data_IF_472780480289
#
_entry.id   IF_472780480289
#
_cell.length_a   1.000
_cell.length_b   1.000
_cell.length_c   1.000
_cell.angle_alpha   90.00
_cell.angle_beta   90.00
_cell.angle_gamma   90.00
#
_symmetry.space_group_name_H-M   'P 1'
#
loop_
_entity.id
_entity.type
_entity.pdbx_description
1 polymer ?
#
# COMPACT_ATOMS: atom_id res chain seq x y z
N UNK A 1 -7.33 2.02 -17.13
CA UNK A 1 -7.59 2.76 -18.41
C UNK A 1 -8.66 3.67 -17.88
N UNK A 2 -9.99 3.75 -17.49
CA UNK A 2 -10.96 4.36 -17.32
C UNK A 2 -10.73 5.74 -16.37
N UNK A 3 -9.70 5.26 -15.04
CA UNK A 3 -9.59 6.27 -14.33
C UNK A 3 -8.72 7.65 -14.96
N UNK A 4 -7.89 7.37 -15.99
CA UNK A 4 -6.94 8.22 -16.61
C UNK A 4 -7.98 9.32 -17.60
N UNK A 5 -9.33 8.57 -18.15
CA UNK A 5 -10.15 9.50 -19.27
C UNK A 5 -10.74 10.29 -17.88
N UNK A 6 -11.41 10.06 -16.70
CA UNK A 6 -11.89 10.47 -15.59
C UNK A 6 -11.03 11.81 -15.43
N UNK A 7 -9.91 11.67 -15.25
CA UNK A 7 -8.85 12.40 -14.40
C UNK A 7 -8.44 13.66 -15.59
N UNK A 8 -8.32 13.13 -17.24
CA UNK A 8 -8.12 13.77 -18.00
C UNK A 8 -9.45 15.34 -18.23
N UNK A 9 -10.91 14.30 -17.96
CA UNK A 9 -11.89 14.71 -18.08
C UNK A 9 -12.77 15.96 -17.15
N UNK A 10 -11.99 15.55 -16.00
CA UNK A 10 -12.09 16.21 -14.56
C UNK A 10 -11.08 17.35 -14.69
N UNK A 11 -10.12 17.78 -15.27
CA UNK A 11 -8.84 18.28 -15.68
C UNK A 11 -9.29 19.40 -16.33
N UNK A 12 -10.05 18.91 -18.09
CA UNK A 12 -10.64 19.57 -19.09
C UNK A 12 -11.72 20.83 -18.50
N UNK A 13 -12.84 20.09 -17.06
CA UNK A 13 -14.23 20.59 -16.95
C UNK A 13 -13.14 21.71 -15.69
N UNK A 14 -12.26 21.58 -15.02
CA UNK A 14 -11.52 22.80 -14.21
C UNK A 14 -10.75 23.55 -14.63
N UNK A 15 -10.44 23.03 -16.47
CA UNK A 15 -10.04 24.21 -17.30
C UNK A 15 -10.68 24.78 -17.57
N UNK A 16 -12.04 24.40 -18.04
CA UNK A 16 -13.08 25.42 -18.59
C UNK A 16 -14.16 25.81 -17.27
N UNK A 17 -14.12 25.52 -16.33
CA UNK A 17 -14.83 26.50 -15.18
C UNK A 17 -13.62 27.63 -14.72
N UNK A 18 -12.68 27.56 -14.90
CA UNK A 18 -11.75 28.52 -14.52
C UNK A 18 -11.61 29.77 -15.44
N UNK A 19 -11.86 29.50 -16.90
CA UNK A 19 -11.64 30.44 -17.89
C UNK A 19 -13.26 31.10 -17.55
N UNK A 20 -14.69 30.34 -17.41
CA UNK A 20 -15.75 30.67 -17.11
C UNK A 20 -15.57 31.89 -15.74
N UNK A 21 -15.24 31.85 -15.04
CA UNK A 21 -15.25 32.42 -13.37
C UNK A 21 -14.54 33.69 -14.01
N UNK A 22 -13.29 33.46 -14.89
CA UNK A 22 -12.87 34.29 -15.32
C UNK A 22 -13.49 35.86 -16.27
N UNK A 23 -14.04 35.25 -16.79
CA UNK A 23 -14.59 36.20 -18.26
C UNK A 23 -16.03 36.35 -17.66
N UNK A 24 -16.41 36.35 -16.13
CA UNK A 24 -17.42 36.77 -15.23
C UNK A 24 -17.70 37.49 -14.13
N UNK A 25 -16.09 37.19 -13.48
CA UNK A 25 -15.87 37.99 -12.38
C UNK A 25 -15.23 39.14 -12.42
N UNK A 26 -16.36 40.32 -11.68
CA UNK A 26 -16.01 41.59 -11.90
C UNK A 26 -14.34 42.28 -11.12
N UNK A 27 -13.55 42.12 -11.79
CA UNK A 27 -12.03 42.74 -10.91
C UNK A 27 -11.94 44.08 -11.89
N UNK A 28 -12.70 45.07 -11.21
CA UNK A 28 -12.85 46.20 -11.72
C UNK A 28 -11.30 46.88 -12.01
N UNK A 29 -10.49 46.65 -10.64
CA UNK A 29 -9.49 47.43 -10.10
C UNK A 29 -7.91 46.62 -9.74
N UNK A 30 -8.19 45.44 -10.46
CA UNK A 30 -6.15 44.45 -10.70
C UNK A 30 -6.35 44.84 -11.76
N UNK A 31 -4.65 44.72 -11.61
CA UNK A 31 -3.88 45.09 -13.12
C UNK A 31 -4.10 43.53 -13.46
N UNK A 32 -3.59 43.51 -15.09
CA UNK A 32 -3.86 42.56 -15.95
C UNK A 32 -2.90 40.89 -15.29
N UNK A 33 -2.07 41.41 -14.66
CA UNK A 33 -1.39 40.27 -13.84
C UNK A 33 -1.98 39.67 -12.67
N UNK A 34 -2.46 40.80 -12.04
CA UNK A 34 -3.30 40.47 -10.70
C UNK A 34 -5.01 39.64 -11.10
N UNK A 35 -5.25 39.93 -12.32
CA UNK A 35 -6.06 39.13 -12.70
C UNK A 35 -5.86 37.48 -13.42
N UNK A 36 -4.59 37.37 -13.87
CA UNK A 36 -4.01 35.92 -13.91
C UNK A 36 -3.71 35.64 -12.78
N UNK A 37 -2.91 36.23 -11.37
CA UNK A 37 -2.88 35.20 -10.64
C UNK A 37 -4.53 34.65 -9.69
N UNK A 38 -5.09 35.68 -9.96
CA UNK A 38 -6.27 35.42 -9.04
C UNK A 38 -6.86 34.25 -9.22
N UNK A 39 -7.32 34.22 -11.49
CA UNK A 39 -7.68 33.22 -12.15
C UNK A 39 -6.97 31.66 -11.93
N UNK A 40 -5.57 32.03 -11.68
CA UNK A 40 -4.35 30.33 -11.70
C UNK A 40 -4.98 30.21 -9.67
N UNK A 41 -5.19 31.29 -9.21
CA UNK A 41 -5.62 30.46 -7.25
C UNK A 41 -7.07 30.15 -7.45
N UNK A 42 -8.20 30.54 -8.33
CA UNK A 42 -9.25 30.46 -8.18
C UNK A 42 -9.60 28.85 -8.80
N UNK A 43 -8.27 28.38 -9.93
CA UNK A 43 -8.22 26.70 -10.84
C UNK A 43 -7.97 25.64 -9.76
N UNK A 44 -6.68 26.36 -8.85
CA UNK A 44 -6.26 25.29 -8.29
C UNK A 44 -7.02 25.17 -7.05
N UNK A 45 -7.64 25.60 -6.95
CA UNK A 45 -8.67 25.57 -5.36
C UNK A 45 -9.76 24.67 -5.71
N UNK A 46 -10.18 25.37 -6.66
CA UNK A 46 -11.53 24.33 -7.08
C UNK A 46 -10.72 22.47 -8.05
N UNK A 47 -9.65 22.71 -8.36
CA UNK A 47 -8.95 21.77 -8.84
C UNK A 47 -8.61 20.46 -7.29
N UNK A 48 -8.46 21.42 -6.38
CA UNK A 48 -7.57 20.46 -5.17
C UNK A 48 -9.48 19.97 -4.39
N UNK A 49 -10.00 20.83 -4.60
CA UNK A 49 -11.68 20.47 -3.54
C UNK A 49 -11.78 19.34 -4.58
N UNK A 50 -12.21 19.67 -6.04
CA UNK A 50 -13.13 18.63 -6.64
C UNK A 50 -12.14 17.28 -6.48
N UNK A 51 -10.36 17.21 -6.58
CA UNK A 51 -9.69 15.99 -6.35
C UNK A 51 -10.06 15.38 -4.92
N UNK A 52 -10.00 16.23 -3.65
CA UNK A 52 -10.67 15.93 -2.55
C UNK A 52 -12.10 14.94 -2.51
N UNK A 53 -12.94 15.87 -3.01
CA UNK A 53 -14.12 15.08 -3.08
C UNK A 53 -14.20 13.48 -3.89
N UNK A 54 -13.38 13.77 -4.86
CA UNK A 54 -13.47 12.55 -6.09
C UNK A 54 -12.19 11.43 -5.03
N UNK A 55 -11.24 12.08 -4.16
CA UNK A 55 -10.87 10.47 -3.26
C UNK A 55 -11.83 10.49 -2.23
N UNK A 56 -12.17 11.50 -1.65
CA UNK A 56 -13.18 10.91 -0.28
C UNK A 56 -14.55 9.74 -0.78
N UNK A 57 -15.13 10.59 -1.76
CA UNK A 57 -16.51 9.98 -2.31
C UNK A 57 -16.29 8.78 -3.22
N UNK A 58 -14.89 8.54 -3.59
CA UNK A 58 -15.06 7.43 -4.85
C UNK A 58 -13.54 6.40 -4.82
N UNK A 59 -12.50 7.27 -4.56
CA UNK A 59 -11.63 6.37 -4.74
C UNK A 59 -11.16 5.85 -3.13
N UNK A 60 -11.26 6.43 -2.12
CA UNK A 60 -11.04 5.94 -0.87
C UNK A 60 -12.12 4.47 -0.09
N UNK A 61 -13.47 4.98 -0.99
CA UNK A 61 -14.36 3.64 -0.68
C UNK A 61 -13.76 2.43 -1.73
N UNK A 62 -13.66 2.38 -2.69
CA UNK A 62 -13.39 1.23 -4.15
C UNK A 62 -12.01 0.97 -3.18
N UNK A 63 -10.89 1.48 -2.73
CA UNK A 63 -9.60 0.89 -2.07
C UNK A 63 -10.05 0.16 -0.71
N UNK A 64 -10.95 0.21 0.16
CA UNK A 64 -11.40 -0.57 1.34
C UNK A 64 -12.29 -1.30 1.24
N UNK A 65 -12.61 -1.91 -0.11
CA UNK A 65 -13.41 -2.69 -0.17
C UNK A 65 -12.04 -4.44 0.42
N UNK A 66 -12.75 -5.22 1.34
CA UNK A 66 -13.10 -6.07 1.82
C UNK A 66 -12.21 -7.12 0.59
N UNK A 67 -10.79 -7.81 0.49
CA UNK A 67 -10.16 -8.98 -0.33
C UNK A 67 -10.76 -9.54 0.10
N UNK A 68 -11.50 -10.88 -0.68
CA UNK A 68 -11.63 -12.33 0.08
C UNK A 68 -10.66 -13.02 0.08
N UNK A 69 -10.36 -13.43 1.32
CA UNK A 69 -8.93 -14.31 1.63
C UNK A 69 -8.77 -15.23 0.81
N UNK A 70 -7.75 -15.68 0.69
CA UNK A 70 -7.25 -17.23 0.09
C UNK A 70 -8.31 -18.21 0.90
N UNK A 71 -9.02 -19.19 0.19
CA UNK A 71 -9.77 -20.29 0.77
C UNK A 71 -8.42 -21.15 0.80
N UNK A 72 -8.34 -21.38 2.36
CA UNK A 72 -6.87 -22.68 2.76
C UNK A 72 -8.26 -23.68 3.03
N UNK A 73 -7.70 -24.99 3.02
CA UNK A 73 -8.09 -26.26 3.81
C UNK A 73 -7.22 -26.63 5.07
N UNK A 74 -7.85 -27.18 6.03
CA UNK A 74 -7.94 -27.25 7.40
C UNK A 74 -6.70 -27.72 7.71
N UNK A 75 -5.62 -29.00 6.68
CA UNK A 75 -4.29 -29.33 6.33
C UNK A 75 -3.48 -27.83 6.28
N UNK A 76 -3.93 -27.58 4.90
CA UNK A 76 -2.81 -26.48 4.68
C UNK A 76 -2.70 -24.96 5.97
N UNK A 77 -3.72 -25.01 6.75
CA UNK A 77 -3.92 -23.65 7.76
C UNK A 77 -2.90 -24.57 9.14
N UNK A 78 -2.81 -26.31 9.23
CA UNK A 78 -2.20 -26.68 9.96
C UNK A 78 -0.91 -26.42 9.96
N UNK A 79 -0.61 -26.76 8.85
CA UNK A 79 0.37 -26.57 7.88
C UNK A 79 1.25 -24.97 7.66
N UNK A 80 0.59 -23.91 7.95
CA UNK A 80 0.94 -22.16 7.58
C UNK A 80 0.99 -22.02 9.34
N UNK A 81 -0.21 -22.54 10.25
CA UNK A 81 0.22 -22.46 12.07
C UNK A 81 1.94 -23.02 12.31
N UNK A 82 2.21 -23.94 11.90
CA UNK A 82 3.56 -25.06 12.28
C UNK A 82 4.89 -23.71 11.85
N UNK A 83 4.31 -23.89 10.66
CA UNK A 83 5.46 -22.51 9.83
C UNK A 83 6.21 -21.48 10.56
N UNK A 84 4.21 -20.43 10.54
CA UNK A 84 4.80 -19.63 12.44
C UNK A 84 5.10 -19.74 13.33
N UNK A 85 5.08 -21.39 14.08
CA UNK A 85 5.26 -21.04 15.37
C UNK A 85 6.95 -21.92 15.07
N UNK A 86 7.20 -22.54 14.63
CA UNK A 86 8.41 -23.03 14.58
C UNK A 86 9.58 -21.85 14.20
N UNK A 87 9.08 -20.57 14.50
CA UNK A 87 10.45 -19.70 14.14
C UNK A 87 11.28 -19.70 15.03
N UNK A 88 12.73 -19.90 14.86
CA UNK A 88 14.10 -20.18 15.82
C UNK A 88 14.36 -18.95 16.20
N UNK A 89 14.02 -17.46 15.56
CA UNK A 89 14.18 -16.74 16.61
C UNK A 89 13.73 -15.83 17.44
N UNK A 90 12.52 -16.52 17.92
CA UNK A 90 10.98 -15.62 18.82
C UNK A 90 10.76 -16.68 19.09
N UNK A 91 10.76 -15.91 20.82
CA UNK A 91 9.36 -17.21 20.81
C UNK A 91 8.23 -16.66 21.22
N UNK A 92 7.50 -18.12 21.46
CA UNK A 92 5.67 -17.74 20.95
C UNK A 92 5.27 -16.75 21.88
N UNK A 93 5.56 -16.35 23.11
CA UNK A 93 5.03 -15.08 23.63
C UNK A 93 5.29 -13.62 22.76
N UNK A 94 6.60 -13.67 22.48
CA UNK A 94 6.88 -12.31 22.10
C UNK A 94 6.21 -12.33 20.19
N UNK A 95 5.76 -13.23 19.83
CA UNK A 95 5.47 -13.77 18.80
C UNK A 95 4.03 -12.93 18.64
N UNK A 96 3.15 -13.42 19.77
CA UNK A 96 1.77 -13.29 19.77
C UNK A 96 1.72 -11.30 20.37
N UNK A 97 2.48 -11.42 21.07
CA UNK A 97 2.39 -9.83 22.11
C UNK A 97 2.72 -8.82 20.46
N UNK A 98 3.39 -9.19 19.37
CA UNK A 98 3.87 -8.24 17.93
C UNK A 98 2.94 -7.90 18.12
N UNK A 99 1.77 -8.98 17.24
CA UNK A 99 0.21 -8.81 16.90
C UNK A 99 -0.64 -7.69 17.71
N UNK A 100 -0.21 -7.44 18.77
CA UNK A 100 -1.00 -6.41 19.86
C UNK A 100 -0.28 -5.41 20.15
N UNK A 101 0.93 -4.90 19.20
CA UNK A 101 1.59 -3.98 19.69
C UNK A 101 2.62 -4.16 20.74
N UNK A 102 3.11 -4.89 21.41
CA UNK A 102 4.01 -5.39 22.12
C UNK A 102 3.19 -5.25 23.77
N UNK A 103 2.37 -4.98 24.16
CA UNK A 103 1.25 -5.52 25.06
C UNK A 103 2.00 -6.50 25.64
N UNK A 104 1.86 -6.79 27.10
CA UNK A 104 2.41 -7.52 28.29
C UNK A 104 1.16 -8.85 27.72
N UNK A 105 2.15 -9.79 27.44
CA UNK A 105 1.57 -10.87 27.24
C UNK A 105 0.44 -11.63 28.01
N UNK A 106 0.50 -11.22 29.46
CA UNK A 106 -0.71 -12.06 30.29
C UNK A 106 -1.96 -10.85 30.47
N UNK A 107 -1.76 -9.81 29.96
CA UNK A 107 -3.21 -8.91 29.86
C UNK A 107 -3.74 -9.36 28.16
N UNK A 108 -3.26 -10.22 27.22
CA UNK A 108 -4.03 -10.46 26.40
C UNK A 108 -4.96 -11.89 26.49
N UNK A 109 -6.03 -11.48 26.63
CA UNK A 109 -7.59 -12.18 26.78
C UNK A 109 -7.41 -13.60 25.53
N UNK A 110 -8.50 -14.28 26.30
CA UNK A 110 -8.86 -15.40 25.24
C UNK A 110 -9.63 -14.96 23.78
N UNK A 111 -10.43 -14.07 24.17
CA UNK A 111 -10.92 -13.03 22.72
C UNK A 111 -10.58 -12.57 22.18
N UNK A 112 -9.39 -11.77 22.66
CA UNK A 112 -8.46 -11.29 21.35
C UNK A 112 -7.59 -12.02 20.91
N UNK A 113 -7.07 -13.07 21.90
CA UNK A 113 -6.67 -14.55 20.55
C UNK A 113 -7.75 -14.90 19.58
N UNK A 114 -9.10 -15.25 20.23
CA UNK A 114 -9.97 -16.09 18.79
C UNK A 114 -9.90 -15.10 17.69
N UNK A 115 -10.29 -13.67 17.67
CA UNK A 115 -10.16 -12.66 17.04
C UNK A 115 -8.96 -12.51 15.99
N UNK A 116 -7.57 -12.49 16.84
CA UNK A 116 -6.61 -12.27 15.92
C UNK A 116 -6.83 -13.59 15.13
N UNK A 117 -7.01 -14.92 15.75
CA UNK A 117 -6.25 -16.03 15.02
C UNK A 117 -7.68 -16.65 14.00
N UNK A 118 -8.62 -15.73 14.04
CA UNK A 118 -9.97 -15.79 12.94
C UNK A 118 -9.37 -15.34 11.90
N UNK A 119 -9.10 -13.94 12.42
CA UNK A 119 -8.49 -13.16 11.51
C UNK A 119 -6.75 -13.79 10.43
N UNK A 120 -6.08 -14.38 11.70
CA UNK A 120 -4.81 -14.86 11.00
C UNK A 120 -5.11 -16.10 10.09
N UNK A 121 -5.76 -17.32 10.34
CA UNK A 121 -6.33 -18.14 9.59
C UNK A 121 -7.15 -17.95 8.50
N UNK A 122 -7.51 -17.75 8.42
CA UNK A 122 -9.47 -17.26 7.67
C UNK A 122 -9.45 -16.21 6.82
N UNK A 123 -9.02 -14.71 7.50
CA UNK A 123 -9.00 -13.58 7.21
C UNK A 123 -10.34 -13.01 7.18
N UNK A 124 -11.12 -13.47 8.26
CA UNK A 124 -12.43 -13.24 8.89
C UNK A 124 -12.34 -12.68 10.07
N UNK A 125 -13.33 -12.08 9.99
CA UNK A 125 -14.02 -11.83 12.07
C UNK A 125 -14.70 -13.02 12.59
N UNK A 126 -14.37 -12.92 13.99
CA UNK A 126 -14.82 -14.39 14.62
C UNK A 126 -16.65 -14.26 14.41
N UNK A 127 -17.19 -13.74 14.31
CA UNK A 127 -18.73 -13.87 14.00
C UNK A 127 -18.74 -14.02 12.70
N UNK A 128 -17.99 -14.30 11.42
CA UNK A 128 -18.24 -14.90 10.44
C UNK A 128 -17.85 -16.39 10.08
N UNK A 129 -17.16 -16.84 11.09
CA UNK A 129 -16.66 -18.13 11.31
C UNK A 129 -17.94 -19.35 11.57
N UNK A 130 -17.77 -20.36 10.76
CA UNK A 130 -18.54 -21.35 11.22
C UNK A 130 -18.25 -22.13 12.65
N UNK A 131 -19.43 -23.21 12.89
CA UNK A 131 -19.18 -23.69 14.33
C UNK A 131 -18.31 -24.85 14.26
N UNK A 132 -17.44 -25.41 12.86
CA UNK A 132 -17.09 -26.31 12.91
C UNK A 132 -15.06 -25.52 12.81
N UNK A 133 -15.47 -24.32 11.95
CA UNK A 133 -13.96 -23.47 12.22
C UNK A 133 -13.77 -22.84 13.47
N UNK A 134 -14.73 -22.80 14.10
CA UNK A 134 -14.36 -22.50 15.64
C UNK A 134 -13.75 -23.21 16.78
N UNK A 135 -14.06 -24.63 16.42
CA UNK A 135 -13.65 -25.66 16.99
C UNK A 135 -12.14 -25.64 16.71
N UNK A 136 -12.14 -25.93 15.00
CA UNK A 136 -10.72 -25.47 14.60
C UNK A 136 -9.58 -24.37 15.26
N UNK A 137 -10.34 -23.38 15.31
CA UNK A 137 -9.28 -22.09 15.68
C UNK A 137 -9.29 -22.72 18.10
N UNK A 138 -9.86 -23.14 18.16
CA UNK A 138 -10.19 -23.60 19.58
C UNK A 138 -8.49 -23.94 19.80
N UNK A 139 -8.52 -25.61 18.98
CA UNK A 139 -7.58 -26.16 18.71
C UNK A 139 -6.18 -25.26 18.55
N UNK A 140 -6.34 -24.47 17.86
CA UNK A 140 -4.83 -23.35 17.52
C UNK A 140 -4.57 -22.57 18.46
N UNK A 141 -5.66 -22.03 19.45
CA UNK A 141 -5.09 -21.38 20.90
C UNK A 141 -4.92 -22.31 21.82
N UNK A 142 -5.13 -23.91 21.81
CA UNK A 142 -4.71 -24.60 22.84
C UNK A 142 -2.94 -25.35 22.47
N UNK A 143 -2.84 -24.95 21.34
CA UNK A 143 -1.48 -24.96 20.75
C UNK A 143 -0.59 -23.83 21.19
N UNK A 144 -1.40 -22.86 20.89
CA UNK A 144 -0.22 -21.43 21.16
C UNK A 144 -0.24 -21.42 22.72
N UNK A 145 -1.26 -22.01 23.60
CA UNK A 145 -1.00 -21.89 25.35
C UNK A 145 0.04 -22.95 25.49
N UNK A 146 0.04 -24.21 24.75
CA UNK A 146 1.06 -25.36 25.53
C UNK A 146 2.42 -24.73 24.79
N UNK A 147 2.32 -23.85 23.57
CA UNK A 147 3.39 -23.12 23.56
C UNK A 147 4.14 -22.31 24.20
N UNK A 148 3.66 -21.56 24.85
CA UNK A 148 3.95 -20.42 25.85
C UNK A 148 3.85 -21.22 27.50
N UNK A 149 4.35 -22.22 27.13
CA UNK A 149 4.60 -22.78 28.24
C UNK A 149 3.32 -23.22 29.25
N UNK A 150 2.27 -23.87 28.79
CA UNK A 150 0.70 -24.05 29.42
C UNK A 150 -0.02 -22.46 29.86
N UNK A 151 0.53 -21.49 29.64
CA UNK A 151 -0.11 -19.88 30.16
C UNK A 151 -1.48 -20.18 28.99
N UNK A 152 -2.46 -20.03 29.95
CA UNK A 152 -3.84 -20.13 29.78
C UNK A 152 -4.73 -18.36 29.36
N UNK A 153 -4.64 -17.91 28.48
CA UNK A 153 -5.57 -17.02 28.45
C UNK A 153 -6.57 -16.52 29.45
N UNK A 154 -6.40 -15.32 29.70
CA UNK A 154 -7.75 -15.27 30.94
C UNK A 154 -9.04 -14.41 30.07
N UNK A 155 -10.26 -15.11 30.59
CA UNK A 155 -11.10 -14.25 29.98
C UNK A 155 -11.29 -12.79 30.23
N UNK A 156 -11.80 -12.13 29.35
CA UNK A 156 -11.47 -10.56 28.91
C UNK A 156 -12.61 -9.96 30.35
N UNK A 157 -12.17 -9.17 31.02
CA UNK A 157 -13.23 -7.79 32.10
C UNK A 157 -14.28 -7.08 30.81
N UNK A 158 -16.05 -7.48 31.31
CA UNK A 158 -16.68 -6.74 29.77
C UNK A 158 -16.75 -5.42 30.17
N UNK A 159 -16.20 -4.67 31.14
CA UNK A 159 -15.91 -3.23 31.44
C UNK A 159 -14.59 -2.80 30.86
N UNK A 160 -13.68 -3.69 30.06
CA UNK A 160 -12.38 -3.25 29.31
C UNK A 160 -12.88 -3.80 27.83
N UNK A 161 -12.27 -2.79 26.62
CA UNK A 161 -12.85 -3.06 25.21
C UNK A 161 -11.25 -3.86 25.14
N UNK A 162 -11.62 -4.67 23.81
CA UNK A 162 -10.77 -5.36 23.12
C UNK A 162 -9.57 -4.74 22.94
N UNK A 163 -7.97 -5.21 23.23
CA UNK A 163 -7.26 -4.89 22.54
C UNK A 163 -6.85 -4.85 20.89
N UNK A 164 -5.90 -3.51 20.54
CA UNK A 164 -5.71 -3.24 19.66
C UNK A 164 -4.85 -4.51 18.60
N UNK A 165 -5.72 -5.03 17.95
CA UNK A 165 -4.76 -6.48 16.73
C UNK A 165 -4.95 -5.46 15.66
N UNK A 166 -3.32 -6.20 15.42
CA UNK A 166 -3.21 -5.87 13.48
C UNK A 166 -3.80 -6.51 12.63
N UNK A 167 -4.83 -6.35 12.18
CA UNK A 167 -5.68 -7.48 11.25
C UNK A 167 -5.80 -6.39 10.33
N UNK A 168 -4.34 -6.70 9.31
CA UNK A 168 -4.36 -5.78 8.61
C UNK A 168 -5.29 -5.98 7.27
N UNK A 169 -5.91 -7.27 6.83
CA UNK A 169 -6.79 -6.93 5.89
C UNK A 169 -7.88 -6.56 5.85
N UNK A 170 -8.52 -5.79 7.23
CA UNK A 170 -10.26 -5.85 7.82
C UNK A 170 -9.75 -4.70 8.47
N UNK A 171 -8.53 -3.98 9.33
CA UNK A 171 -8.46 -2.99 9.49
C UNK A 171 -8.78 -1.90 8.59
N UNK A 172 -9.39 -0.56 8.24
CA UNK A 172 -9.59 0.19 7.56
C UNK A 172 -8.19 0.89 7.42
N UNK A 173 -7.67 0.71 6.27
CA UNK A 173 -6.53 1.57 5.82
C UNK A 173 -6.38 2.88 6.12
N UNK A 174 -5.82 3.57 7.07
CA UNK A 174 -5.94 4.84 7.17
C UNK A 174 -5.34 5.69 6.22
N UNK A 175 -5.72 6.96 6.27
CA UNK A 175 -5.53 7.59 4.95
C UNK A 175 -5.56 9.20 5.28
N UNK A 176 -4.15 9.45 4.59
CA UNK A 176 -3.91 11.21 4.71
C UNK A 176 -4.30 11.62 3.18
N UNK A 177 -4.94 12.27 2.96
CA UNK A 177 -5.19 13.68 2.38
C UNK A 177 -3.45 14.15 1.93
N UNK A 178 -3.22 14.49 0.75
CA UNK A 178 -1.91 14.95 -0.05
C UNK A 178 -2.94 16.02 -0.96
N UNK A 179 -2.45 16.77 -1.12
CA UNK A 179 -2.33 18.07 -2.17
C UNK A 179 -2.22 17.26 -3.52
N UNK A 180 -3.58 17.83 -4.69
CA UNK A 180 -2.96 17.65 -6.05
C UNK A 180 -1.65 17.24 -6.44
N UNK A 181 -1.12 18.81 -6.48
CA UNK A 181 -0.12 19.11 -6.22
C UNK A 181 1.52 18.11 -6.37
N UNK A 182 1.05 17.16 -5.03
CA UNK A 182 2.14 16.44 -4.56
C UNK A 182 1.80 15.28 -5.53
N UNK A 183 0.49 14.51 -5.99
CA UNK A 183 0.89 13.96 -6.64
C UNK A 183 1.23 14.02 -8.22
N UNK A 184 0.44 15.34 -8.77
CA UNK A 184 1.66 15.91 -9.94
C UNK A 184 3.11 15.84 -10.11
N UNK A 185 3.47 16.13 -9.02
CA UNK A 185 5.16 16.32 -8.49
C UNK A 185 5.60 15.03 -8.93
N UNK A 186 5.24 14.00 -8.04
CA UNK A 186 5.87 12.72 -7.98
C UNK A 186 5.59 11.74 -8.74
N UNK A 187 4.20 11.58 -9.22
CA UNK A 187 3.57 10.71 -10.40
C UNK A 187 3.78 10.94 -11.98
N UNK A 188 3.34 12.29 -12.17
CA UNK A 188 4.09 12.72 -13.72
C UNK A 188 5.45 13.49 -13.37
N UNK A 189 5.32 14.63 -12.77
CA UNK A 189 7.21 15.20 -12.96
C UNK A 189 8.21 14.15 -12.67
N UNK A 190 8.64 13.80 -11.66
CA UNK A 190 9.35 12.94 -11.27
C UNK A 190 9.86 11.66 -11.93
N UNK A 191 7.97 11.36 -12.17
CA UNK A 191 8.57 9.83 -13.01
C UNK A 191 8.90 10.19 -14.61
N UNK A 192 8.41 11.46 -14.90
CA UNK A 192 8.93 11.93 -16.29
C UNK A 192 10.82 11.98 -16.60
N UNK A 193 11.14 12.45 -15.43
CA UNK A 193 12.39 13.03 -15.38
C UNK A 193 13.01 11.65 -15.05
N UNK A 194 12.59 10.48 -14.40
CA UNK A 194 13.21 9.43 -14.18
C UNK A 194 13.21 8.62 -15.35
N UNK A 195 12.54 8.20 -15.99
CA UNK A 195 12.26 7.67 -17.54
C UNK A 195 13.16 8.22 -18.61
N UNK A 196 13.02 9.51 -18.34
CA UNK A 196 14.16 10.52 -19.29
C UNK A 196 15.48 9.93 -18.78
N UNK A 197 15.47 9.97 -17.74
CA UNK A 197 17.12 9.39 -16.78
C UNK A 197 17.81 8.24 -17.18
N UNK A 198 16.88 7.17 -17.22
CA UNK A 198 16.86 5.46 -17.19
C UNK A 198 16.68 4.86 -18.43
N UNK A 199 16.41 6.33 -19.48
CA UNK A 199 16.29 5.74 -21.35
C UNK A 199 17.98 6.54 -22.01
N UNK A 200 18.16 7.57 -21.03
CA UNK A 200 20.27 8.02 -21.08
C UNK A 200 20.98 7.40 -20.85
N UNK A 201 20.62 6.25 -19.92
CA UNK A 201 21.57 5.08 -19.59
C UNK A 201 21.58 3.80 -20.13
N UNK A 202 20.81 3.79 -21.15
CA UNK A 202 20.27 2.91 -22.36
C UNK A 202 19.45 1.91 -21.51
N UNK A 203 18.46 1.98 -20.55
CA UNK A 203 17.69 1.26 -20.09
C UNK A 203 16.65 1.65 -20.74
N UNK A 204 15.86 0.10 -20.92
CA UNK A 204 14.27 0.29 -21.72
C UNK A 204 13.44 -0.69 -20.95
N UNK A 205 11.63 0.13 -20.73
CA UNK A 205 11.27 -0.77 -19.80
C UNK A 205 10.78 -1.76 -20.18
N UNK A 206 10.89 -2.69 -19.75
CA UNK A 206 10.34 -4.05 -19.88
C UNK A 206 8.52 -4.36 -19.10
N UNK A 207 7.74 -4.82 -19.11
CA UNK A 207 6.76 -5.32 -18.63
C UNK A 207 6.55 -6.64 -18.85
N UNK A 208 6.50 -7.88 -18.11
CA UNK A 208 6.49 -9.27 -18.06
C UNK A 208 5.07 -9.83 -18.10
N UNK A 209 4.73 -10.97 -18.02
CA UNK A 209 2.87 -11.40 -17.64
C UNK A 209 2.83 -11.38 -16.14
N UNK A 210 1.86 -10.37 -15.82
CA UNK A 210 1.54 -10.02 -14.48
C UNK A 210 2.21 -8.60 -14.19
N UNK A 211 2.39 -8.37 -12.95
CA UNK A 211 2.21 -6.60 -12.31
C UNK A 211 3.57 -6.11 -12.56
N UNK A 212 4.57 -6.97 -12.31
CA UNK A 212 6.26 -6.48 -12.51
C UNK A 212 6.75 -5.99 -13.68
N UNK A 213 7.24 -4.80 -13.16
CA UNK A 213 7.82 -3.67 -14.31
C UNK A 213 9.52 -4.58 -14.14
N UNK A 214 10.36 -3.97 -15.29
CA UNK A 214 11.43 -3.81 -15.30
C UNK A 214 12.04 -2.74 -16.28
N UNK A 215 13.60 -2.30 -15.23
CA UNK A 215 14.22 -1.65 -16.54
C UNK A 215 15.56 -2.10 -16.98
N UNK A 216 15.62 -2.89 -18.20
CA UNK A 216 16.45 -3.67 -18.44
C UNK A 216 17.58 -2.82 -19.45
N UNK A 217 18.64 -2.59 -19.11
CA UNK A 217 19.97 -2.52 -19.71
C UNK A 217 20.92 -3.54 -20.41
N UNK A 218 20.70 -4.05 -21.70
CA UNK A 218 21.69 -5.27 -21.85
C UNK A 218 23.01 -4.65 -22.59
N UNK A 219 23.76 -5.78 -22.42
CA UNK A 219 25.12 -5.17 -22.96
C UNK A 219 25.58 -6.52 -23.81
N UNK A 220 26.36 -5.95 -24.54
CA UNK A 220 27.26 -7.17 -25.32
C UNK A 220 28.65 -7.96 -24.40
N UNK A 221 28.58 -7.69 -23.62
CA UNK A 221 29.57 -7.86 -22.89
C UNK A 221 29.14 -9.55 -22.12
N UNK A 222 29.76 -10.85 -21.91
CA UNK A 222 30.08 -12.11 -21.72
C UNK A 222 29.74 -11.82 -20.11
N UNK A 223 28.42 -12.26 -19.25
CA UNK A 223 29.05 -12.46 -17.85
C UNK A 223 27.12 -12.27 -17.47
N UNK A 224 27.09 -12.66 -16.21
CA UNK A 224 25.73 -13.12 -15.97
C UNK A 224 24.63 -11.71 -15.29
N UNK A 225 24.03 -10.97 -15.60
CA UNK A 225 23.18 -10.15 -15.70
C UNK A 225 23.09 -9.59 -13.89
N UNK A 226 23.62 -8.20 -13.19
CA UNK A 226 23.09 -8.24 -12.21
C UNK A 226 21.86 -7.36 -11.79
N UNK A 227 20.76 -8.18 -11.38
CA UNK A 227 19.32 -8.07 -10.75
C UNK A 227 19.63 -7.11 -9.51
N UNK A 228 18.85 -5.56 -9.74
CA UNK A 228 18.63 -5.30 -8.72
C UNK A 228 17.06 -4.78 -8.11
N UNK A 229 16.80 -4.80 -6.82
CA UNK A 229 15.31 -4.81 -6.35
C UNK A 229 15.41 -3.61 -5.62
N UNK A 230 14.62 -2.42 -6.02
CA UNK A 230 14.39 -1.10 -4.69
C UNK A 230 13.83 -1.96 -3.31
N UNK A 231 13.80 -1.17 -2.59
CA UNK A 231 12.77 -1.16 -1.17
C UNK A 231 11.67 -0.04 -1.36
N UNK A 232 10.97 -0.10 0.05
CA UNK A 232 10.03 0.98 0.29
C UNK A 232 10.04 2.05 0.02
N UNK A 233 9.46 2.95 -1.17
CA UNK A 233 9.92 4.07 -1.04
C UNK A 233 9.05 4.97 -2.63
N UNK A 234 9.93 5.68 -3.17
CA UNK A 234 9.12 6.80 -4.67
C UNK A 234 9.84 6.08 -5.99
N UNK A 235 10.06 4.50 -5.57
CA UNK A 235 10.82 3.68 -6.25
C UNK A 235 12.14 3.50 -6.50
N UNK A 236 13.11 3.27 -7.99
CA UNK A 236 13.80 3.43 -8.12
C UNK A 236 14.62 5.01 -7.86
N UNK A 237 14.28 5.81 -7.87
CA UNK A 237 14.85 7.86 -8.01
C UNK A 237 15.83 7.53 -6.77
N UNK A 238 15.87 7.30 -5.83
CA UNK A 238 16.65 7.25 -4.51
C UNK A 238 18.13 6.79 -5.01
N UNK A 239 17.79 5.42 -5.44
CA UNK A 239 18.80 4.44 -5.74
C UNK A 239 19.46 4.96 -7.50
N UNK A 240 19.58 6.72 -7.76
CA UNK A 240 20.21 6.77 -9.26
C UNK A 240 21.92 6.73 -8.81
N UNK A 241 22.28 6.87 -7.57
CA UNK A 241 23.53 6.55 -7.63
C UNK A 241 24.08 5.04 -7.71
N UNK A 242 23.12 4.17 -7.26
CA UNK A 242 23.38 2.85 -7.25
C UNK A 242 23.33 2.45 -8.49
N UNK A 243 21.98 2.94 -9.38
CA UNK A 243 22.21 2.60 -10.84
C UNK A 243 23.19 3.44 -11.46
N UNK A 244 23.97 4.45 -11.49
CA UNK A 244 25.48 4.67 -12.14
C UNK A 244 26.43 3.94 -11.71
N UNK A 245 26.34 3.58 -10.69
CA UNK A 245 27.58 2.44 -10.54
C UNK A 245 27.18 1.21 -10.86
N UNK A 246 26.26 0.76 -10.74
CA UNK A 246 25.63 -0.68 -11.98
C UNK A 246 26.03 -0.09 -13.25
N UNK A 247 25.61 0.67 -13.84
CA UNK A 247 25.91 0.86 -15.36
C UNK A 247 27.57 1.17 -15.69
N UNK A 248 28.22 1.48 -14.74
CA UNK A 248 29.99 1.83 -15.03
C UNK A 248 30.49 0.58 -14.80
N UNK A 249 29.96 -0.41 -14.49
CA UNK A 249 30.06 -2.16 -14.40
C UNK A 249 30.76 -2.38 -15.52
N UNK A 250 29.58 -1.91 -17.05
CA UNK A 250 29.43 -2.72 -18.07
C UNK A 250 28.72 -3.79 -18.16
N UNK A 251 28.37 -4.65 -17.34
CA UNK A 251 27.59 -5.65 -17.29
C UNK A 251 25.92 -5.02 -17.85
N UNK A 252 25.10 -6.66 -17.98
CA UNK A 252 23.55 -6.01 -18.27
C UNK A 252 23.08 -6.06 -17.07
N UNK A 253 22.56 -5.27 -16.75
CA UNK A 253 21.58 -4.54 -15.71
C UNK A 253 20.19 -5.17 -15.56
N UNK A 254 19.36 -5.65 -14.66
CA UNK A 254 17.59 -5.72 -14.75
C UNK A 254 17.46 -5.04 -13.58
N UNK A 255 16.86 -4.00 -13.22
CA UNK A 255 16.13 -3.34 -12.31
C UNK A 255 14.77 -3.73 -11.72
N UNK A 256 14.77 -4.49 -11.12
CA UNK A 256 13.18 -5.07 -10.71
C UNK A 256 11.91 -3.44 -10.37
N UNK A 257 11.33 -3.32 -10.99
CA UNK A 257 10.52 -1.81 -10.88
C UNK A 257 8.95 -2.67 -9.96
N UNK A 258 8.80 -2.98 -8.63
CA UNK A 258 7.87 -3.48 -7.92
C UNK A 258 6.86 -2.65 -7.67
N UNK A 259 5.80 -2.01 -8.34
CA UNK A 259 4.39 -1.19 -8.09
C UNK A 259 3.86 -1.59 -6.35
N UNK A 260 4.19 -2.25 -5.77
CA UNK A 260 3.17 -2.67 -4.49
C UNK A 260 3.97 -2.14 -3.71
N UNK A 261 5.30 -2.16 -3.45
CA UNK A 261 6.50 -1.33 -2.46
C UNK A 261 6.54 0.40 -3.11
N UNK A 262 6.42 0.43 -4.06
CA UNK A 262 6.58 1.85 -4.68
C UNK A 262 5.84 2.38 -4.54
N UNK A 263 5.89 4.10 -3.75
CA UNK A 263 4.75 4.98 -3.54
C UNK A 263 4.15 5.36 -5.19
N UNK A 264 3.57 4.99 -5.89
CA UNK A 264 3.06 5.06 -6.74
C UNK A 264 1.38 4.49 -6.57
N UNK A 265 0.79 5.37 -7.89
CA UNK A 265 -1.09 4.82 -7.90
C UNK A 265 -0.80 3.99 -8.80
N UNK A 266 -0.62 2.37 -9.23
CA UNK A 266 -1.01 1.84 -9.97
C UNK A 266 -1.87 0.58 -10.04
N UNK A 267 -2.90 0.82 -10.81
CA UNK A 267 -4.31 -0.57 -10.90
C UNK A 267 -4.07 -1.48 -11.35
N UNK A 268 -2.54 -2.00 -11.45
CA UNK A 268 -2.48 -3.41 -12.13
C UNK A 268 -2.25 -4.47 -10.99
N UNK A 269 -3.62 -4.91 -11.19
CA UNK A 269 -4.10 -6.51 -9.67
C UNK A 269 -4.47 -7.30 -10.90
#
# INVERSE_FOLDING_TARGET
MGNLLYLQAALLLSFTASLWIGSHWPISHASTWGKYVLLFAAAWCFNEAAFWAWMKLFFMPSCQGITEPPKMCKAERMRLWERCMRNPGMSAQDFARGWFFDVEFEKITREDCDRWLAWGMWGLTLEQLTDEDKQEMEGLVTMLEAKCGGHKFPPRDPSVGLLKCGTYTLDPVPHKHYYLFAYVLTMVIFEAMFRRAMWKRGFKRVQCKGPMRFWVRHTKQPGPPIVFFHGVGIGLYPYMGVVDGLVDTGASVLLVDIPFVSARITEDV
#
